data_IF_227912402976
#
_entry.id   IF_227912402976
#
_cell.length_a   1.000
_cell.length_b   1.000
_cell.length_c   1.000
_cell.angle_alpha   90.00
_cell.angle_beta   90.00
_cell.angle_gamma   90.00
#
_symmetry.space_group_name_H-M   'P 1'
#
loop_
_entity.id
_entity.type
_entity.pdbx_description
1 polymer ?
#
# COMPACT_ATOMS: atom_id res chain seq x y z
N UNK A 1 -26.66 34.46 23.34
CA UNK A 1 -26.81 33.08 23.30
C UNK A 1 -26.69 32.61 21.75
N UNK A 2 -26.28 31.77 21.15
CA UNK A 2 -26.10 31.25 20.01
C UNK A 2 -26.89 30.12 19.62
N UNK A 3 -27.85 30.46 18.59
CA UNK A 3 -28.89 29.56 17.97
C UNK A 3 -28.22 28.24 17.84
N UNK A 4 -28.58 26.65 18.13
CA UNK A 4 -27.88 26.00 17.90
C UNK A 4 -27.68 25.81 15.95
N UNK A 5 -26.40 25.48 15.58
CA UNK A 5 -26.68 24.74 13.98
C UNK A 5 -27.64 24.11 13.65
N UNK A 6 -28.52 24.33 12.44
CA UNK A 6 -28.73 23.23 11.70
C UNK A 6 -28.13 22.21 11.68
N UNK A 7 -28.28 20.90 11.82
CA UNK A 7 -27.88 19.70 11.05
C UNK A 7 -29.27 19.48 10.60
N UNK A 8 -28.36 19.05 8.99
CA UNK A 8 -29.20 18.20 8.05
C UNK A 8 -29.54 17.31 8.33
N UNK A 9 -30.60 16.26 8.71
CA UNK A 9 -31.34 14.99 9.01
C UNK A 9 -30.44 14.36 7.85
N UNK A 10 -29.37 13.08 8.05
CA UNK A 10 -28.55 12.38 7.13
C UNK A 10 -29.84 11.09 6.68
N UNK A 11 -29.99 11.46 5.36
CA UNK A 11 -30.49 10.28 4.74
C UNK A 11 -30.42 8.81 5.47
N UNK A 12 -30.85 7.50 5.08
CA UNK A 12 -31.04 6.23 5.88
C UNK A 12 -31.33 5.54 4.56
N UNK A 13 -30.57 4.62 4.03
CA UNK A 13 -30.44 3.78 2.88
C UNK A 13 -29.92 2.45 3.62
N UNK A 14 -30.69 1.38 2.45
CA UNK A 14 -30.72 0.11 2.58
C UNK A 14 -29.28 -0.19 2.34
N UNK A 15 -28.33 -1.58 2.99
CA UNK A 15 -27.33 -1.39 2.71
C UNK A 15 -26.59 -2.73 3.09
N UNK A 16 -25.65 -3.28 2.23
CA UNK A 16 -25.25 -4.16 2.64
C UNK A 16 -24.10 -4.63 3.46
N UNK A 17 -23.74 -5.62 4.41
CA UNK A 17 -22.38 -5.28 5.11
C UNK A 17 -21.50 -6.00 4.50
N UNK A 18 -20.26 -5.25 4.55
CA UNK A 18 -19.23 -5.47 4.11
C UNK A 18 -17.60 -6.24 4.75
N UNK A 19 -19.00 -7.00 5.81
CA UNK A 19 -17.80 -7.86 6.25
C UNK A 19 -17.63 -9.12 5.71
N UNK A 20 -16.79 -9.66 5.58
CA UNK A 20 -16.45 -10.93 4.38
C UNK A 20 -17.49 -12.33 5.17
N UNK A 21 -17.98 -12.75 4.47
CA UNK A 21 -19.33 -13.48 4.67
C UNK A 21 -20.54 -13.43 5.73
N UNK A 22 -20.52 -12.17 6.15
CA UNK A 22 -21.65 -11.79 6.70
C UNK A 22 -23.20 -11.26 5.61
N UNK A 23 -23.07 -10.49 4.77
CA UNK A 23 -24.12 -10.70 3.53
C UNK A 23 -25.45 -9.79 4.21
N UNK A 24 -25.42 -9.52 5.25
CA UNK A 24 -26.71 -9.07 6.10
C UNK A 24 -26.77 -7.66 5.27
N UNK A 25 -28.52 -7.37 5.07
CA UNK A 25 -28.85 -5.86 4.96
C UNK A 25 -29.16 -5.08 6.16
N UNK A 26 -29.08 -4.33 6.32
CA UNK A 26 -28.83 -3.48 7.52
C UNK A 26 -29.07 -1.68 6.90
N UNK A 27 -29.84 -0.63 7.63
CA UNK A 27 -30.47 0.40 7.25
C UNK A 27 -29.39 1.24 7.60
N UNK A 28 -28.68 1.86 6.81
CA UNK A 28 -27.62 2.69 7.52
C UNK A 28 -27.39 3.92 6.76
N UNK A 29 -26.57 4.87 7.49
CA UNK A 29 -26.07 6.32 6.98
C UNK A 29 -25.11 6.01 5.47
N UNK A 30 -25.25 6.91 4.69
CA UNK A 30 -24.29 6.41 3.50
C UNK A 30 -22.28 6.06 3.82
N UNK A 31 -22.42 6.50 5.06
CA UNK A 31 -20.58 6.21 5.46
C UNK A 31 -21.01 4.61 6.57
N UNK A 32 -21.81 4.48 6.53
CA UNK A 32 -22.10 2.98 7.26
C UNK A 32 -21.84 1.84 6.38
N UNK A 33 -20.84 0.81 6.90
CA UNK A 33 -20.09 -0.37 5.98
C UNK A 33 -20.54 -1.37 6.63
N UNK A 34 -20.96 -1.57 7.87
CA UNK A 34 -21.23 -2.96 8.26
C UNK A 34 -22.50 -2.32 8.98
N UNK A 35 -22.74 -3.81 9.27
CA UNK A 35 -24.46 -3.98 10.28
C UNK A 35 -24.12 -4.06 11.85
N UNK A 36 -25.54 -3.75 12.43
CA UNK A 36 -25.34 -3.88 13.94
C UNK A 36 -23.92 -4.59 14.77
N UNK A 37 -24.25 -5.84 14.58
CA UNK A 37 -23.23 -6.97 15.07
C UNK A 37 -21.67 -6.66 14.94
N UNK A 38 -21.37 -6.26 13.33
CA UNK A 38 -20.10 -5.76 12.73
C UNK A 38 -19.30 -4.62 12.92
N UNK A 39 -20.70 -3.51 13.40
CA UNK A 39 -20.12 -2.39 13.77
C UNK A 39 -19.47 -1.95 14.70
N UNK A 40 -18.88 -2.82 15.55
CA UNK A 40 -17.86 -3.10 16.64
C UNK A 40 -16.85 -3.78 15.94
N UNK A 41 -15.41 -3.30 16.04
CA UNK A 41 -14.40 -3.67 15.70
C UNK A 41 -14.52 -4.77 15.82
N UNK A 42 -14.29 -4.97 17.08
CA UNK A 42 -14.15 -6.58 17.79
C UNK A 42 -14.64 -8.01 17.12
N UNK A 43 -16.02 -7.93 17.08
CA UNK A 43 -16.68 -8.27 16.38
C UNK A 43 -16.69 -8.90 14.84
N UNK A 44 -15.72 -7.88 14.14
CA UNK A 44 -15.09 -8.05 12.53
C UNK A 44 -13.58 -9.43 12.05
N UNK A 45 -13.87 -9.85 11.66
CA UNK A 45 -12.62 -10.74 11.64
C UNK A 45 -11.54 -9.75 11.19
N UNK A 46 -10.41 -10.44 11.85
CA UNK A 46 -9.22 -9.46 12.02
C UNK A 46 -8.17 -10.67 10.72
N UNK A 47 -8.23 -9.09 9.62
CA UNK A 47 -7.72 -9.47 8.58
C UNK A 47 -6.37 -10.05 9.48
N UNK A 48 -5.16 -10.72 8.93
CA UNK A 48 -4.17 -10.56 8.89
C UNK A 48 -3.25 -9.93 7.50
N UNK A 49 -2.79 -8.89 8.02
CA UNK A 49 -1.74 -8.56 7.26
C UNK A 49 -1.05 -9.34 6.58
N UNK A 50 -1.14 -9.79 5.43
CA UNK A 50 -0.04 -11.04 4.68
C UNK A 50 1.19 -9.47 4.62
N UNK A 51 2.20 -10.72 5.48
CA UNK A 51 3.56 -9.32 5.92
C UNK A 51 4.54 -10.31 4.56
N UNK A 52 4.32 -9.56 3.34
CA UNK A 52 5.36 -9.26 2.46
C UNK A 52 6.58 -9.54 2.54
N UNK A 53 7.21 -10.55 2.32
CA UNK A 53 8.55 -10.99 2.26
C UNK A 53 9.21 -9.61 1.47
N UNK A 54 10.08 -8.84 3.00
CA UNK A 54 11.11 -7.52 2.31
C UNK A 54 12.27 -8.03 1.39
N UNK A 55 12.00 -9.25 1.04
CA UNK A 55 13.32 -9.62 -0.29
C UNK A 55 12.49 -9.85 -1.43
N UNK A 56 11.35 -9.43 -2.04
CA UNK A 56 10.45 -9.44 -2.89
C UNK A 56 10.88 -8.33 -3.60
N UNK A 57 10.63 -7.34 -2.68
CA UNK A 57 10.63 -5.84 -3.21
C UNK A 57 12.41 -4.90 -3.31
N UNK A 58 13.00 -5.87 -2.36
CA UNK A 58 13.97 -5.02 -2.54
C UNK A 58 15.44 -6.12 -3.14
N UNK A 59 16.76 -5.58 -2.77
CA UNK A 59 17.90 -6.58 -2.97
C UNK A 59 18.69 -6.60 -1.44
N UNK A 60 18.95 -7.97 -1.58
CA UNK A 60 20.08 -7.50 -0.23
C UNK A 60 21.45 -8.01 -0.86
N UNK A 61 22.09 -6.78 -0.03
CA UNK A 61 23.73 -7.01 -0.57
C UNK A 61 24.21 -6.89 0.36
N UNK A 62 25.24 -8.04 0.72
CA UNK A 62 26.19 -8.00 2.06
C UNK A 62 27.26 -7.08 1.75
N UNK A 63 27.74 -6.66 2.67
CA UNK A 63 28.84 -5.42 2.08
C UNK A 63 29.46 -5.48 3.84
N UNK A 64 31.29 -5.46 3.73
CA UNK A 64 31.82 -5.29 5.36
C UNK A 64 32.58 -3.76 5.11
N UNK A 65 31.93 -2.72 4.53
CA UNK A 65 32.28 -1.80 4.74
C UNK A 65 32.00 -1.00 5.99
N UNK A 66 33.30 -0.57 6.56
CA UNK A 66 33.40 0.59 7.46
C UNK A 66 32.99 1.64 7.91
N UNK A 67 32.77 2.33 6.46
CA UNK A 67 32.17 3.95 6.36
C UNK A 67 30.52 3.68 5.74
N UNK A 68 29.96 4.67 5.08
CA UNK A 68 29.13 4.93 4.30
C UNK A 68 29.68 5.45 3.09
N UNK A 69 29.18 4.60 1.81
CA UNK A 69 29.30 4.82 0.71
C UNK A 69 28.64 4.91 -0.31
N UNK A 70 28.99 5.82 -1.42
CA UNK A 70 27.27 5.62 -2.27
C UNK A 70 27.95 5.08 -3.44
N UNK A 71 27.06 3.97 -4.05
CA UNK A 71 27.36 2.86 -5.04
C UNK A 71 26.29 2.91 -6.19
N UNK A 72 26.96 2.91 -7.43
CA UNK A 72 25.49 3.16 -8.55
C UNK A 72 25.49 1.71 -8.88
N UNK A 73 23.64 1.53 -9.04
CA UNK A 73 22.87 0.81 -9.56
C UNK A 73 22.40 0.52 -10.15
N UNK A 74 22.17 -0.50 -11.22
CA UNK A 74 20.99 -0.08 -12.75
C UNK A 74 19.56 -0.75 -11.90
N UNK A 75 18.65 -0.26 -12.50
CA UNK A 75 17.67 -0.51 -12.29
C UNK A 75 17.30 -2.26 -13.04
N UNK A 76 16.47 -3.02 -12.18
CA UNK A 76 16.58 -4.21 -12.25
C UNK A 76 15.10 -4.67 -12.90
N UNK A 77 14.48 -3.26 -13.61
CA UNK A 77 13.25 -3.55 -14.34
C UNK A 77 13.61 -4.12 -15.73
N UNK A 78 13.29 -5.01 -16.30
CA UNK A 78 13.49 -5.15 -17.78
C UNK A 78 12.61 -3.81 -18.90
N UNK A 79 14.24 -3.38 -19.77
CA UNK A 79 13.30 -2.66 -20.48
C UNK A 79 13.64 -1.01 -20.34
N UNK A 80 13.87 -1.13 -18.83
CA UNK A 80 14.85 0.39 -17.85
C UNK A 80 16.63 0.16 -18.02
N UNK A 81 16.99 1.36 -18.43
CA UNK A 81 18.50 1.30 -18.43
C UNK A 81 18.97 1.81 -17.74
N UNK A 82 18.31 2.71 -16.59
CA UNK A 82 18.54 4.08 -15.48
C UNK A 82 19.32 3.22 -14.86
N UNK A 83 20.45 3.96 -14.46
CA UNK A 83 21.53 3.73 -13.31
C UNK A 83 20.83 4.82 -12.19
N UNK A 84 21.20 4.57 -11.01
CA UNK A 84 20.77 5.50 -9.81
C UNK A 84 21.70 4.91 -8.61
N UNK A 85 22.33 6.03 -7.61
CA UNK A 85 23.14 5.77 -6.73
C UNK A 85 22.24 5.47 -5.56
N UNK A 86 22.95 4.83 -4.62
CA UNK A 86 22.47 4.30 -3.14
C UNK A 86 23.55 4.40 -2.72
N UNK A 87 23.21 5.39 -1.35
CA UNK A 87 24.27 5.79 0.10
C UNK A 87 23.77 4.33 0.67
N UNK A 88 24.97 3.40 0.85
CA UNK A 88 25.09 2.06 1.66
C UNK A 88 25.92 2.52 2.89
N UNK A 89 24.99 2.04 4.07
CA UNK A 89 25.61 1.69 5.65
C UNK A 89 26.03 0.74 5.91
N UNK A 90 27.10 1.01 7.00
CA UNK A 90 27.51 -0.29 7.46
C UNK A 90 26.04 -1.20 8.29
N UNK A 91 26.67 -2.39 7.85
CA UNK A 91 25.37 -3.15 8.99
C UNK A 91 23.97 -3.45 8.25
N UNK A 92 23.94 -1.94 7.46
CA UNK A 92 22.63 -2.01 6.40
C UNK A 92 22.78 -3.09 4.73
N UNK A 93 21.79 -3.86 5.00
CA UNK A 93 21.91 -4.98 3.91
C UNK A 93 20.86 -5.14 2.68
N UNK A 94 19.39 -4.35 3.18
CA UNK A 94 18.54 -4.27 2.57
C UNK A 94 18.48 -2.58 1.73
N UNK A 95 18.62 -2.68 0.42
CA UNK A 95 18.60 -1.74 -0.82
C UNK A 95 17.56 -1.73 -1.92
N UNK A 96 17.13 -0.78 -2.47
CA UNK A 96 16.04 -0.73 -3.57
C UNK A 96 16.30 -1.15 -4.33
N UNK A 97 15.56 -2.04 -5.24
CA UNK A 97 16.11 -3.01 -6.29
C UNK A 97 15.58 -2.45 -7.58
N UNK A 98 15.19 -1.70 -7.73
CA UNK A 98 14.56 -0.35 -9.06
C UNK A 98 14.38 1.22 -8.67
N UNK A 99 15.05 1.55 -9.66
CA UNK A 99 15.09 2.82 -9.71
C UNK A 99 13.78 3.75 -9.78
N UNK A 100 14.15 5.52 -9.22
CA UNK A 100 12.92 5.92 -8.56
C UNK A 100 11.75 6.26 -9.34
N UNK A 101 12.15 5.90 -10.58
CA UNK A 101 10.87 5.74 -11.61
C UNK A 101 10.05 4.92 -11.13
N UNK A 102 11.24 3.66 -11.22
CA UNK A 102 10.12 2.02 -10.41
C UNK A 102 9.80 1.35 -9.67
N UNK A 103 10.15 2.45 -8.74
CA UNK A 103 10.63 1.79 -7.40
C UNK A 103 8.74 1.40 -6.42
N UNK A 104 7.82 2.12 -7.43
CA UNK A 104 6.09 1.66 -6.92
C UNK A 104 6.07 0.32 -8.55
N UNK A 105 5.32 -0.04 -7.66
CA UNK A 105 5.05 -1.40 -8.25
C UNK A 105 3.30 -0.63 -9.43
N UNK A 106 2.66 0.06 -9.03
CA UNK A 106 1.92 0.57 -10.15
C UNK A 106 3.13 1.27 -11.19
N UNK A 107 4.12 1.92 -11.21
CA UNK A 107 5.02 2.82 -12.36
C UNK A 107 6.02 1.68 -12.73
N UNK A 108 5.84 0.54 -12.20
CA UNK A 108 6.33 -0.85 -13.34
C UNK A 108 5.55 -1.26 -14.11
N UNK A 109 4.42 -1.77 -13.51
CA UNK A 109 3.20 -2.27 -14.21
C UNK A 109 2.88 -1.02 -15.11
N UNK A 110 2.61 0.00 -15.42
CA UNK A 110 3.08 0.98 -16.48
C UNK A 110 4.03 0.78 -17.35
N UNK A 111 5.32 1.10 -17.14
CA UNK A 111 6.19 1.23 -18.30
C UNK A 111 5.79 -0.04 -19.01
N UNK A 112 5.81 -1.51 -18.10
CA UNK A 112 5.78 -2.54 -18.99
C UNK A 112 4.39 -2.38 -19.86
N UNK A 113 3.26 -1.63 -19.85
CA UNK A 113 2.06 -1.81 -20.46
C UNK A 113 2.44 -1.17 -22.01
N UNK A 114 3.49 0.26 -21.37
CA UNK A 114 3.64 0.94 -22.17
C UNK A 114 4.38 0.82 -22.99
N UNK A 115 5.90 -0.41 -22.79
CA UNK A 115 6.40 -1.03 -23.45
C UNK A 115 5.77 -2.13 -24.42
N UNK A 116 5.11 -2.78 -23.84
CA UNK A 116 3.76 -3.70 -24.85
C UNK A 116 3.27 -3.00 -25.97
N UNK A 117 2.98 -2.61 -26.12
CA UNK A 117 2.17 -1.67 -26.98
C UNK A 117 3.23 -1.07 -28.07
N UNK A 118 4.85 -0.66 -28.01
CA UNK A 118 5.31 -0.35 -28.87
C UNK A 118 5.62 -1.91 -29.82
#
# INVERSE_FOLDING_TARGET
>A
MQLPKYKKKKRIKLKVCQEPGCGREFWGHPIAKYCELHRDIKQRQKQKKDIENIESKNIIFRHNYSEAMDLEFKCCLEGCNNTFTIRMFPKQYVYPRFCMEHRNDFKRANFLRIMQKK
#
